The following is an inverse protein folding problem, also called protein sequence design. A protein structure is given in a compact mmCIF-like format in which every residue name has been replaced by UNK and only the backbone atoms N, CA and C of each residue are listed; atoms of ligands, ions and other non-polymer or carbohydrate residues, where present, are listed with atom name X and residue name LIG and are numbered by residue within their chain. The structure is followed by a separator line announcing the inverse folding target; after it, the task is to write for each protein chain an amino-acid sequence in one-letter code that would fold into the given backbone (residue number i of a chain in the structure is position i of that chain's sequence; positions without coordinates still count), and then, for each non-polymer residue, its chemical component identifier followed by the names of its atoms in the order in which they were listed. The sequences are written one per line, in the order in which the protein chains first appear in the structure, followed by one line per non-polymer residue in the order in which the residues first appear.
data_IF_609847265640
#
_entry.id   IF_609847265640
#
_cell.length_a   1.000
_cell.length_b   1.000
_cell.length_c   1.000
_cell.angle_alpha   90.00
_cell.angle_beta   90.00
_cell.angle_gamma   90.00
#
_symmetry.space_group_name_H-M   'P 1'
#
loop_
_entity.id
_entity.type
_entity.pdbx_description
1 polymer ?
#
# COMPACT_ATOMS: atom_id res chain seq x y z
N UNK A 1 -59.21 -13.59 0.28
CA UNK A 1 -58.57 -12.55 0.24
C UNK A 1 -57.01 -13.27 0.03
N UNK A 2 -56.76 -13.03 -1.01
CA UNK A 2 -54.90 -13.89 -0.71
C UNK A 2 -53.51 -12.50 0.05
N UNK A 3 -53.11 -12.86 0.95
CA UNK A 3 -52.30 -11.85 1.23
C UNK A 3 -51.46 -11.61 0.57
N UNK A 4 -50.33 -9.98 0.45
CA UNK A 4 -49.70 -9.58 -0.25
C UNK A 4 -48.15 -10.67 -0.24
N UNK A 5 -47.87 -11.27 -1.24
CA UNK A 5 -46.00 -11.85 -1.59
C UNK A 5 -45.37 -11.01 -1.37
N UNK A 6 -44.80 -11.21 -0.41
CA UNK A 6 -43.36 -10.22 0.06
C UNK A 6 -42.42 -10.56 -0.45
N UNK A 7 -41.82 -10.36 -1.64
CA UNK A 7 -40.10 -11.15 -2.19
C UNK A 7 -39.24 -11.02 -1.44
N UNK A 8 -39.34 -12.08 -0.54
CA UNK A 8 -37.84 -12.27 -0.12
C UNK A 8 -36.62 -12.35 -0.93
N UNK A 9 -35.86 -10.93 -0.83
CA UNK A 9 -34.79 -11.23 -1.62
C UNK A 9 -33.72 -12.31 -1.47
N UNK A 10 -33.71 -13.20 -2.30
CA UNK A 10 -32.76 -14.05 -2.04
C UNK A 10 -31.34 -14.10 -2.27
N UNK A 11 -30.73 -13.86 -0.97
CA UNK A 11 -29.14 -12.93 -0.91
C UNK A 11 -28.58 -14.61 -1.56
N UNK A 12 -28.12 -14.09 -2.72
CA UNK A 12 -27.54 -15.09 -3.40
C UNK A 12 -26.03 -15.27 -2.64
N UNK A 13 -25.97 -16.56 -2.81
CA UNK A 13 -24.80 -17.16 -1.89
C UNK A 13 -23.23 -16.21 -2.37
N UNK A 14 -22.22 -16.03 -0.96
CA UNK A 14 -21.33 -15.93 -1.55
C UNK A 14 -20.83 -16.21 -2.63
N UNK A 15 -20.29 -14.81 -3.61
CA UNK A 15 -19.60 -14.83 -5.18
C UNK A 15 -18.04 -14.75 -4.94
N UNK A 16 -17.71 -16.08 -5.08
CA UNK A 16 -16.18 -16.39 -4.87
C UNK A 16 -15.20 -15.26 -5.94
N UNK A 17 -15.85 -15.03 -6.95
CA UNK A 17 -15.04 -14.21 -8.05
C UNK A 17 -14.94 -13.51 -7.46
N UNK A 18 -15.95 -12.45 -7.15
CA UNK A 18 -15.98 -10.97 -6.86
C UNK A 18 -14.92 -10.96 -5.35
N UNK A 19 -14.46 -12.54 -4.50
CA UNK A 19 -13.71 -12.24 -3.36
C UNK A 19 -12.55 -12.08 -3.88
N UNK A 20 -12.15 -13.30 -4.68
CA UNK A 20 -10.87 -13.19 -5.54
C UNK A 20 -10.31 -12.12 -6.19
N UNK A 21 -11.18 -11.32 -6.87
CA UNK A 21 -10.89 -10.20 -7.66
C UNK A 21 -10.40 -8.83 -6.23
N UNK A 22 -11.10 -8.71 -5.30
CA UNK A 22 -11.08 -7.91 -4.35
C UNK A 22 -9.64 -8.06 -3.29
N UNK A 23 -9.51 -9.38 -3.30
CA UNK A 23 -8.20 -10.14 -2.46
C UNK A 23 -6.91 -9.34 -3.77
N UNK A 24 -7.31 -9.89 -4.71
CA UNK A 24 -6.26 -9.94 -5.63
C UNK A 24 -5.81 -8.00 -5.59
N UNK A 25 -6.66 -6.84 -5.95
CA UNK A 25 -6.62 -5.70 -5.90
C UNK A 25 -5.79 -5.07 -5.23
N UNK A 26 -6.61 -5.51 -3.18
CA UNK A 26 -6.13 -5.50 -1.82
C UNK A 26 -4.43 -5.96 -1.71
N UNK A 27 -4.02 -7.25 -2.60
CA UNK A 27 -2.72 -7.62 -2.17
C UNK A 27 -2.23 -6.51 -3.49
N UNK A 28 -1.96 -6.02 -4.52
CA UNK A 28 -1.56 -5.13 -5.72
C UNK A 28 -1.03 -3.87 -4.95
N UNK A 29 -2.62 -3.05 -4.67
CA UNK A 29 -2.54 -2.13 -3.45
C UNK A 29 -1.54 -1.76 -2.52
N UNK A 30 -1.60 -2.92 -1.84
CA UNK A 30 -0.62 -2.47 -0.33
C UNK A 30 0.95 -3.43 -0.84
N UNK A 31 1.41 -4.10 -2.34
CA UNK A 31 2.13 -4.13 -2.71
C UNK A 31 3.17 -3.00 -3.38
N UNK A 32 2.48 -2.52 -4.26
CA UNK A 32 2.88 -0.98 -4.73
C UNK A 32 2.63 0.15 -3.88
N UNK A 33 1.99 0.18 -2.25
CA UNK A 33 2.51 0.95 -1.60
C UNK A 33 3.72 0.48 -0.60
N UNK A 34 4.33 -0.46 -0.40
CA UNK A 34 5.10 -0.85 -0.28
C UNK A 34 6.65 -0.21 -1.06
N UNK A 35 6.54 -1.16 -2.30
CA UNK A 35 6.95 -0.41 -3.07
C UNK A 35 7.41 0.53 -3.32
N UNK A 36 6.47 1.55 -3.21
CA UNK A 36 6.88 3.37 -3.08
C UNK A 36 7.53 3.43 -1.83
N UNK A 37 7.25 2.94 -0.81
CA UNK A 37 8.11 3.03 0.70
C UNK A 37 9.63 2.64 0.32
N UNK A 38 9.76 1.58 -0.27
CA UNK A 38 11.36 0.57 -0.41
C UNK A 38 12.04 1.69 -1.45
N UNK A 39 11.47 2.36 -2.44
CA UNK A 39 12.05 3.52 -2.94
C UNK A 39 12.56 4.50 -2.63
N UNK A 40 11.50 5.33 -1.85
CA UNK A 40 11.70 6.58 -1.27
C UNK A 40 13.25 6.25 -0.15
N UNK A 41 13.16 5.17 0.58
CA UNK A 41 14.25 5.21 1.37
C UNK A 41 15.57 4.80 0.45
N UNK A 42 15.67 4.12 -0.24
CA UNK A 42 16.48 3.79 -1.37
C UNK A 42 17.51 5.13 -2.06
N UNK A 43 16.11 6.28 -2.43
CA UNK A 43 16.65 7.55 -2.60
C UNK A 43 16.81 8.49 -1.26
N UNK A 44 16.53 8.44 -0.49
CA UNK A 44 17.10 9.08 1.13
C UNK A 44 18.43 8.61 0.93
N UNK A 45 18.43 7.24 0.93
CA UNK A 45 20.18 6.51 1.14
C UNK A 45 21.42 7.33 0.27
N UNK A 46 20.93 7.06 -1.21
CA UNK A 46 21.80 7.65 -1.63
C UNK A 46 21.97 8.86 -2.00
N UNK A 47 21.00 10.12 -1.51
CA UNK A 47 20.99 11.37 -1.55
C UNK A 47 22.62 11.90 -0.01
N UNK A 48 21.61 10.68 0.63
CA UNK A 48 22.68 11.13 2.13
C UNK A 48 23.73 10.49 1.77
N UNK A 49 24.51 9.90 0.83
CA UNK A 49 25.69 9.45 0.82
C UNK A 49 26.75 10.30 -0.65
N UNK A 50 26.05 10.76 -1.23
CA UNK A 50 25.78 12.18 -2.25
C UNK A 50 26.07 13.18 -2.13
N UNK A 51 25.55 13.39 -0.75
CA UNK A 51 26.05 14.97 -0.27
C UNK A 51 26.97 14.68 0.93
N UNK A 52 27.68 13.40 1.35
CA UNK A 52 28.45 13.42 2.49
C UNK A 52 29.94 12.68 1.26
N UNK A 53 29.82 12.48 0.53
CA UNK A 53 31.27 12.91 -0.67
C UNK A 53 30.90 13.97 -1.26
N UNK A 54 30.21 14.67 -1.40
CA UNK A 54 30.19 16.05 -1.66
C UNK A 54 31.41 17.20 -0.45
N UNK A 55 31.01 16.81 0.26
CA UNK A 55 31.57 16.98 1.67
C UNK A 55 30.61 18.11 2.22
N UNK A 56 29.60 17.99 1.85
CA UNK A 56 28.20 19.14 2.38
C UNK A 56 27.92 18.79 3.81
N UNK A 57 27.79 17.50 4.26
CA UNK A 57 27.50 16.88 5.19
C UNK A 57 28.66 16.30 6.00
N UNK A 58 28.77 16.77 7.38
CA UNK A 58 30.14 15.42 7.78
C UNK A 58 29.05 14.64 9.15
N UNK A 59 29.59 13.39 9.47
CA UNK A 59 28.81 12.76 10.50
C UNK A 59 30.30 13.08 11.71
N UNK A 60 31.22 13.98 11.87
CA UNK A 60 31.84 13.95 13.15
C UNK A 60 31.02 15.75 13.70
N UNK A 61 30.77 16.09 14.54
CA UNK A 61 31.03 17.80 14.86
C UNK A 61 32.31 17.85 15.63
N UNK A 62 32.54 18.52 14.68
CA UNK A 62 34.10 19.03 15.53
C UNK A 62 33.55 19.84 16.83
N UNK A 63 33.87 19.48 18.09
CA UNK A 63 33.83 20.11 19.61
C UNK A 63 35.34 20.65 19.54
N UNK A 64 34.94 22.11 19.46
CA UNK A 64 35.80 23.07 20.52
C UNK A 64 36.47 22.59 21.09
#
# INVERSE_FOLDING_TARGET
MAGPRIAHATLKGPNVVKEIIIGTVLGLAAGTVWKMNQWNEKKKVRTFYDFLEKGEIGVVVEEE
#
